data_IF_475380409118
#
_entry.id   IF_475380409118
#
_cell.length_a   1.000
_cell.length_b   1.000
_cell.length_c   1.000
_cell.angle_alpha   90.00
_cell.angle_beta   90.00
_cell.angle_gamma   90.00
#
_symmetry.space_group_name_H-M   'P 1'
#
loop_
_entity.id
_entity.type
_entity.pdbx_description
1 polymer ?
#
# COMPACT_ATOMS: atom_id res chain seq x y z
N UNK A 1 6.13 -27.06 -29.25
CA UNK A 1 6.56 -26.62 -28.18
C UNK A 1 5.54 -25.51 -27.81
N UNK A 2 5.13 -24.67 -27.93
CA UNK A 2 4.58 -23.69 -27.47
C UNK A 2 2.83 -24.43 -26.27
N UNK A 3 2.09 -25.61 -26.64
CA UNK A 3 1.26 -26.37 -26.39
C UNK A 3 1.85 -26.82 -24.56
N UNK A 4 3.22 -27.18 -24.59
CA UNK A 4 3.37 -27.08 -23.43
C UNK A 4 3.87 -26.48 -21.79
N UNK A 5 3.94 -25.34 -22.68
CA UNK A 5 4.46 -23.97 -22.08
C UNK A 5 3.31 -23.42 -21.78
N UNK A 6 1.90 -23.03 -22.06
CA UNK A 6 1.00 -22.85 -21.75
C UNK A 6 0.28 -23.87 -20.64
N UNK A 7 0.93 -24.94 -20.57
CA UNK A 7 0.19 -26.20 -19.58
C UNK A 7 1.11 -25.88 -18.29
N UNK A 8 2.44 -25.44 -18.76
CA UNK A 8 3.60 -25.37 -17.10
C UNK A 8 2.67 -23.85 -16.67
N UNK A 9 2.38 -22.77 -17.40
CA UNK A 9 2.24 -21.76 -16.64
C UNK A 9 0.84 -21.77 -16.23
N UNK A 10 -0.62 -22.32 -16.85
CA UNK A 10 -1.25 -22.69 -15.86
C UNK A 10 -0.97 -23.79 -14.95
N UNK A 11 -0.20 -24.78 -14.27
CA UNK A 11 0.55 -25.28 -13.36
C UNK A 11 0.64 -24.65 -12.18
N UNK A 12 1.96 -23.46 -12.84
CA UNK A 12 2.32 -22.44 -11.86
C UNK A 12 1.67 -21.26 -11.46
N UNK A 13 0.13 -21.04 -12.34
CA UNK A 13 -0.39 -20.09 -11.66
C UNK A 13 -1.38 -20.57 -10.70
N UNK A 14 -1.79 -21.77 -10.47
CA UNK A 14 -2.49 -23.02 -9.64
C UNK A 14 -1.83 -23.21 -8.47
N UNK A 15 -0.23 -23.49 -8.69
CA UNK A 15 0.39 -23.03 -7.62
C UNK A 15 0.56 -22.01 -6.48
N UNK A 16 0.77 -20.88 -7.09
CA UNK A 16 0.73 -19.35 -7.15
C UNK A 16 -0.69 -19.29 -6.11
N UNK A 17 -1.88 -19.26 -6.87
CA UNK A 17 -3.47 -19.30 -6.83
C UNK A 17 -3.16 -20.17 -4.46
N UNK A 18 -2.71 -21.65 -4.65
CA UNK A 18 -2.92 -22.40 -3.51
C UNK A 18 -1.98 -21.43 -2.39
N UNK A 19 -0.77 -21.30 -2.75
CA UNK A 19 0.02 -20.52 -1.92
C UNK A 19 -0.18 -18.78 -1.43
N UNK A 20 -1.02 -18.60 -2.42
CA UNK A 20 -1.86 -17.52 -2.15
C UNK A 20 -2.69 -17.43 -1.04
N UNK A 21 -3.71 -18.46 -1.41
CA UNK A 21 -4.79 -18.91 -0.39
C UNK A 21 -4.22 -19.44 1.32
N UNK A 22 -3.39 -19.63 0.74
CA UNK A 22 -2.57 -20.61 2.56
C UNK A 22 -2.21 -19.07 2.86
N UNK A 23 -1.62 -18.11 2.36
CA UNK A 23 -1.25 -16.55 2.89
C UNK A 23 -2.24 -16.26 3.50
N UNK A 24 -3.68 -16.17 2.66
CA UNK A 24 -4.35 -15.12 3.13
C UNK A 24 -5.14 -16.09 4.55
N UNK A 25 -5.41 -17.20 4.10
CA UNK A 25 -5.69 -18.04 5.89
C UNK A 25 -4.79 -17.52 6.62
N UNK A 26 -3.66 -17.36 6.89
CA UNK A 26 -2.75 -17.63 7.72
C UNK A 26 -2.56 -15.79 8.29
N UNK A 27 -2.99 -14.98 6.99
CA UNK A 27 -3.59 -13.92 7.46
C UNK A 27 -4.58 -13.53 8.42
N UNK A 28 -5.55 -14.44 8.28
CA UNK A 28 -7.30 -14.52 8.19
C UNK A 28 -7.32 -14.98 10.05
N UNK A 29 -6.54 -16.00 10.19
CA UNK A 29 -5.77 -16.31 11.22
C UNK A 29 -4.77 -15.80 12.17
N UNK A 30 -4.11 -14.61 11.66
CA UNK A 30 -3.70 -14.04 12.41
C UNK A 30 -4.56 -13.20 13.26
N UNK A 31 -4.60 -13.40 14.83
CA UNK A 31 -4.94 -12.85 15.90
C UNK A 31 -4.77 -10.80 15.85
N UNK A 32 -3.78 -10.22 15.61
CA UNK A 32 -3.28 -8.85 15.54
C UNK A 32 -4.50 -8.80 14.33
N UNK A 33 -5.29 -9.29 13.20
CA UNK A 33 -5.47 -8.91 12.08
C UNK A 33 -7.20 -8.92 12.70
N UNK A 34 -7.33 -10.01 13.24
CA UNK A 34 -8.41 -10.08 13.84
C UNK A 34 -9.06 -9.10 15.19
N UNK A 35 -7.64 -8.69 15.87
CA UNK A 35 -8.15 -7.75 17.28
C UNK A 35 -8.27 -6.24 16.40
N UNK A 36 -7.89 -6.18 15.04
CA UNK A 36 -8.15 -5.16 14.38
C UNK A 36 -9.56 -4.56 13.69
N UNK A 37 -10.29 -6.23 13.42
CA UNK A 37 -11.26 -6.07 12.90
C UNK A 37 -12.51 -5.91 13.73
N UNK A 38 -12.20 -6.26 15.26
CA UNK A 38 -12.65 -5.92 16.28
C UNK A 38 -12.88 -4.97 16.94
N UNK A 39 -11.74 -4.16 16.52
CA UNK A 39 -11.61 -2.59 16.95
C UNK A 39 -12.62 -1.84 16.65
N UNK A 40 -12.84 -0.82 17.27
CA UNK A 40 -13.56 0.39 16.97
C UNK A 40 -14.06 1.18 15.32
N UNK A 41 -12.38 0.94 15.14
CA UNK A 41 -11.95 1.51 13.82
C UNK A 41 -12.74 -0.09 12.89
N UNK A 42 -12.57 -0.82 12.70
CA UNK A 42 -12.34 -1.71 11.93
C UNK A 42 -14.20 -2.26 12.01
N UNK A 43 -14.97 -2.40 13.08
CA UNK A 43 -16.49 -2.43 13.03
C UNK A 43 -17.11 -1.14 12.62
N UNK A 44 -16.57 -0.02 12.25
CA UNK A 44 -17.05 1.42 11.59
C UNK A 44 -16.78 0.95 9.87
N UNK A 45 -15.70 0.21 9.25
CA UNK A 45 -14.93 -0.20 8.32
C UNK A 45 -16.11 -1.21 7.39
N UNK A 46 -16.44 -1.88 8.84
CA UNK A 46 -17.25 -3.52 8.51
C UNK A 46 -18.53 -3.24 7.91
N UNK A 47 -19.24 -2.34 9.09
CA UNK A 47 -20.47 -1.74 9.39
C UNK A 47 -20.92 -0.73 8.03
N UNK A 48 -20.08 -0.22 7.37
CA UNK A 48 -20.23 0.54 6.21
C UNK A 48 -19.03 0.31 4.92
N UNK A 49 -19.60 -0.72 4.24
CA UNK A 49 -18.78 -1.12 2.68
C UNK A 49 -18.40 0.32 2.05
N UNK A 50 -19.84 1.46 1.91
CA UNK A 50 -19.18 2.50 1.32
C UNK A 50 -17.79 3.48 1.62
N UNK A 51 -18.29 3.59 3.40
CA UNK A 51 -17.23 4.26 4.31
C UNK A 51 -15.85 3.88 4.27
N UNK A 52 -15.61 2.56 3.96
CA UNK A 52 -14.37 1.27 3.77
C UNK A 52 -13.76 2.00 2.36
N UNK A 53 -14.51 1.83 1.18
CA UNK A 53 -14.62 2.29 0.01
C UNK A 53 -13.79 3.31 -0.41
N UNK A 54 -14.69 4.31 0.11
CA UNK A 54 -14.21 6.63 -0.01
C UNK A 54 -13.03 6.15 0.85
N UNK A 55 -12.53 5.36 2.24
CA UNK A 55 -11.49 6.04 2.37
C UNK A 55 -9.82 5.20 2.02
N UNK A 56 -10.24 4.06 1.06
CA UNK A 56 -9.18 3.61 -0.07
C UNK A 56 -9.28 4.17 -0.94
N UNK A 57 -10.12 4.67 -1.76
CA UNK A 57 -10.17 5.81 -2.65
C UNK A 57 -9.75 7.12 -2.55
N UNK A 58 -9.66 7.56 -1.35
CA UNK A 58 -9.19 8.95 -0.74
C UNK A 58 -7.48 8.81 -0.98
N UNK A 59 -6.86 7.55 -0.08
CA UNK A 59 -5.76 7.11 0.60
C UNK A 59 -4.51 7.15 -0.59
N UNK A 60 -5.42 6.21 -1.75
CA UNK A 60 -5.04 6.11 -3.09
C UNK A 60 -4.70 7.42 -3.77
N UNK A 61 -6.15 8.22 -3.80
CA UNK A 61 -5.95 9.68 -4.80
C UNK A 61 -5.64 11.04 -4.22
N UNK A 62 -4.93 10.66 -2.91
CA UNK A 62 -4.16 11.35 -1.87
C UNK A 62 -2.80 11.64 -1.57
N UNK A 63 -2.42 10.57 -1.64
CA UNK A 63 -1.30 9.68 -2.12
C UNK A 63 0.02 11.25 -3.51
N UNK A 64 -0.92 10.68 -4.45
CA UNK A 64 0.14 11.80 -5.61
C UNK A 64 -0.14 13.01 -5.06
N UNK A 65 -0.69 13.77 -4.89
CA UNK A 65 -1.09 15.30 -4.34
C UNK A 65 -0.03 15.75 -2.84
N UNK A 66 -0.19 14.69 -2.31
CA UNK A 66 0.47 14.78 -0.65
C UNK A 66 2.00 14.44 -0.89
N UNK A 67 2.19 13.32 -1.40
CA UNK A 67 3.36 12.75 -2.20
C UNK A 67 4.25 14.12 -2.89
N UNK A 68 3.79 14.49 -4.15
CA UNK A 68 4.11 15.96 -4.75
C UNK A 68 4.28 17.13 -3.87
N UNK A 69 3.12 17.50 -2.48
CA UNK A 69 3.85 18.66 -2.12
C UNK A 69 4.96 18.29 -0.77
N UNK A 70 4.94 16.80 0.10
CA UNK A 70 6.29 17.01 0.49
C UNK A 70 8.22 16.55 -0.07
N UNK A 71 7.71 16.27 -1.65
CA UNK A 71 8.79 16.40 -2.47
C UNK A 71 9.34 17.84 -2.78
N UNK A 72 8.41 18.78 -3.26
CA UNK A 72 8.76 20.27 -3.00
C UNK A 72 9.69 20.74 -2.16
N UNK A 73 8.49 20.17 -0.81
CA UNK A 73 9.12 20.96 0.86
C UNK A 73 10.31 20.53 0.80
N UNK A 74 10.66 18.95 0.34
CA UNK A 74 11.97 18.22 0.58
C UNK A 74 13.00 19.38 -0.46
N UNK A 75 12.77 19.13 -1.37
CA UNK A 75 13.71 20.64 -2.62
C UNK A 75 14.07 21.49 -2.06
N UNK A 76 12.61 22.34 -1.19
CA UNK A 76 12.92 23.85 -1.47
C UNK A 76 14.31 24.02 -0.09
N UNK A 77 13.65 23.07 0.94
CA UNK A 77 14.22 22.74 2.12
C UNK A 77 15.73 22.33 2.18
N UNK A 78 16.29 21.35 1.25
CA UNK A 78 17.39 21.30 0.45
C UNK A 78 18.07 22.79 0.10
N UNK A 79 17.38 23.25 -0.90
CA UNK A 79 17.90 24.28 -1.70
C UNK A 79 17.87 25.64 -0.37
N UNK A 80 17.39 25.44 0.26
CA UNK A 80 17.51 26.79 1.47
C UNK A 80 18.61 26.56 2.28
N UNK A 81 18.17 25.62 3.46
CA UNK A 81 20.06 24.66 3.62
C UNK A 81 20.93 25.05 2.31
N UNK A 82 21.25 24.45 1.58
CA UNK A 82 22.56 24.87 0.48
C UNK A 82 22.73 26.58 0.72
N UNK A 83 21.32 26.88 0.33
CA UNK A 83 21.66 28.65 -0.04
C UNK A 83 22.19 29.25 1.63
N UNK A 84 21.61 28.90 2.84
CA UNK A 84 22.77 29.53 3.98
C UNK A 84 23.81 28.90 3.67
N UNK A 85 24.23 27.74 3.48
CA UNK A 85 25.76 27.45 3.67
C UNK A 85 26.58 27.88 2.58
N UNK A 86 25.97 28.73 1.44
CA UNK A 86 26.96 29.10 0.17
C UNK A 86 26.96 30.78 0.50
N UNK A 87 25.65 30.75 1.20
CA UNK A 87 25.90 32.77 1.54
C UNK A 87 26.74 32.50 2.86
N UNK A 88 26.92 31.50 3.92
CA UNK A 88 27.50 32.01 5.17
C UNK A 88 29.00 31.40 4.78
N UNK A 89 29.24 30.70 3.87
CA UNK A 89 30.82 30.43 2.74
C UNK A 89 31.47 31.70 2.01
N UNK A 90 30.50 32.81 2.15
CA UNK A 90 30.93 33.97 1.26
C UNK A 90 30.85 35.29 1.72
#
# INVERSE_FOLDING_TARGET
MAKEELRSISRNLQELQKKLSLLIDSFQNNSKVVAFMKSPVGQYLDRHPFLAFTLIVFIVMSAVPVGFFLLIVMLTSLAALLGVIILEDH
#
